data_IF_176879713989
#
_entry.id   IF_176879713989
#
_cell.length_a   1.000
_cell.length_b   1.000
_cell.length_c   1.000
_cell.angle_alpha   90.00
_cell.angle_beta   90.00
_cell.angle_gamma   90.00
#
_symmetry.space_group_name_H-M   'P 1'
#
loop_
_entity.id
_entity.type
_entity.pdbx_description
1 polymer ?
#
# COMPACT_ATOMS: atom_id res chain seq x y z
N UNK A 1 -4.32 6.51 -4.58
CA UNK A 1 -2.59 6.72 -5.06
C UNK A 1 -2.57 5.45 -3.59
N UNK A 2 -1.84 3.90 -4.45
CA UNK A 2 -0.81 3.03 -3.92
C UNK A 2 0.14 3.16 -3.43
N UNK A 3 0.15 2.68 -2.62
CA UNK A 3 1.74 2.72 -2.00
C UNK A 3 2.32 1.78 -1.42
N UNK A 4 3.33 1.30 -1.73
CA UNK A 4 4.55 0.12 -1.13
C UNK A 4 5.80 0.32 0.15
N UNK A 5 5.31 0.01 1.15
CA UNK A 5 5.81 -0.07 2.53
C UNK A 5 6.48 -1.13 2.70
N UNK A 6 8.15 -1.05 2.58
CA UNK A 6 8.87 -2.31 3.22
C UNK A 6 9.66 -1.78 4.46
N UNK A 7 9.45 -2.02 5.84
CA UNK A 7 9.96 -2.52 6.73
C UNK A 7 11.35 -2.58 7.11
N UNK A 8 12.15 -2.07 7.50
CA UNK A 8 13.70 -2.98 7.77
C UNK A 8 13.42 -3.65 8.61
N UNK A 9 12.43 -4.57 9.32
CA UNK A 9 11.97 -5.51 10.08
C UNK A 9 10.86 -6.35 10.12
N UNK A 10 10.72 -7.42 9.81
CA UNK A 10 9.03 -7.49 9.78
C UNK A 10 8.60 -7.24 10.49
N UNK A 11 7.54 -7.03 11.00
CA UNK A 11 6.30 -7.20 11.77
C UNK A 11 5.16 -7.60 11.79
N UNK A 12 5.21 -9.12 13.02
CA UNK A 12 4.33 -9.98 12.69
C UNK A 12 4.71 -10.71 11.37
N UNK A 13 5.90 -11.31 11.02
CA UNK A 13 6.17 -12.18 9.84
C UNK A 13 6.29 -11.31 8.80
N UNK A 14 5.46 -10.07 8.99
CA UNK A 14 5.41 -9.15 7.35
C UNK A 14 6.20 -7.86 7.27
N UNK A 15 6.99 -8.01 6.20
CA UNK A 15 8.16 -6.80 6.23
C UNK A 15 7.36 -5.60 5.00
N UNK A 16 6.70 -6.25 3.89
CA UNK A 16 6.07 -5.47 3.00
C UNK A 16 4.67 -5.54 3.33
N UNK A 17 4.55 -3.99 2.41
CA UNK A 17 2.95 -3.53 3.05
C UNK A 17 2.46 -2.80 1.42
N UNK A 18 1.36 -3.33 0.74
CA UNK A 18 0.82 -2.41 -0.37
C UNK A 18 -0.39 -1.90 -0.05
N UNK A 19 -0.85 -1.34 -0.32
CA UNK A 19 -2.19 -0.16 0.27
C UNK A 19 -2.60 1.32 -0.17
N UNK A 20 -4.05 1.99 -0.06
CA UNK A 20 -4.04 3.13 -0.56
C UNK A 20 -3.72 3.62 1.28
N UNK A 21 -2.99 4.52 0.48
CA UNK A 21 -2.44 5.97 2.02
C UNK A 21 -4.10 6.44 2.46
N UNK A 22 -4.09 6.39 3.56
CA UNK A 22 -5.22 7.12 4.02
C UNK A 22 -4.53 8.11 4.79
N UNK A 23 -3.74 8.41 5.07
CA UNK A 23 -2.46 9.43 6.32
C UNK A 23 -1.71 9.41 6.58
N UNK A 24 -1.52 10.40 6.88
CA UNK A 24 0.51 10.54 8.26
C UNK A 24 -0.31 11.16 9.15
N UNK A 25 0.78 10.99 9.99
CA UNK A 25 0.59 11.58 11.68
C UNK A 25 2.47 11.99 11.87
N UNK A 26 2.74 12.39 12.75
CA UNK A 26 4.17 12.70 13.29
C UNK A 26 5.14 11.43 12.86
N UNK A 27 4.65 10.42 13.45
CA UNK A 27 5.94 9.45 13.27
C UNK A 27 4.80 8.16 12.71
N UNK A 28 3.85 8.02 12.06
CA UNK A 28 3.14 7.61 11.66
C UNK A 28 2.58 7.15 10.24
N UNK A 29 2.45 6.41 9.30
CA UNK A 29 1.32 6.46 8.29
C UNK A 29 0.75 5.29 8.63
N UNK A 30 -0.72 5.42 7.68
CA UNK A 30 -1.46 4.90 8.05
C UNK A 30 -2.15 4.10 6.38
N UNK A 31 -2.28 2.95 6.88
CA UNK A 31 -2.44 2.33 4.63
C UNK A 31 -3.63 1.42 4.79
N UNK A 32 -4.52 1.50 3.62
CA UNK A 32 -5.51 0.14 3.89
C UNK A 32 -5.07 -0.68 2.95
N UNK A 33 -4.97 -1.58 3.61
CA UNK A 33 -4.19 -3.06 2.49
C UNK A 33 -5.51 -4.30 2.39
N UNK A 34 -5.99 -4.35 1.46
CA UNK A 34 -6.91 -5.24 1.16
C UNK A 34 -6.20 -7.10 1.37
N UNK A 35 -6.85 -7.51 1.77
CA UNK A 35 -6.53 -9.00 1.87
C UNK A 35 -7.14 -9.56 0.69
N UNK A 36 -6.65 -11.53 1.12
CA UNK A 36 -7.18 -12.49 0.16
C UNK A 36 -8.65 -12.44 -0.10
N UNK A 37 -9.37 -11.83 1.17
CA UNK A 37 -10.70 -12.12 0.99
C UNK A 37 -11.52 -11.09 0.67
N UNK A 38 -10.44 -9.98 -0.10
CA UNK A 38 -11.71 -8.34 -0.37
C UNK A 38 -11.79 -7.44 0.88
N UNK A 39 -11.37 -8.41 2.10
CA UNK A 39 -11.74 -6.76 2.91
C UNK A 39 -10.15 -6.33 3.53
N UNK A 40 -10.85 -4.91 3.28
CA UNK A 40 -10.22 -4.14 3.92
C UNK A 40 -9.47 -3.87 5.23
N UNK A 41 -8.34 -4.00 5.76
CA UNK A 41 -7.99 -3.63 7.23
C UNK A 41 -6.84 -2.65 7.02
N UNK A 42 -6.79 -2.19 8.14
CA UNK A 42 -5.85 -0.43 8.54
C UNK A 42 -4.52 -1.30 9.06
N UNK A 43 -3.88 -0.58 8.35
CA UNK A 43 -2.32 -0.79 8.70
C UNK A 43 -1.21 0.48 9.38
N UNK A 44 -0.99 0.78 10.27
CA UNK A 44 -0.06 1.82 10.91
C UNK A 44 1.10 1.30 10.84
N UNK A 45 2.04 1.89 10.45
CA UNK A 45 3.76 1.88 10.14
C UNK A 45 4.28 3.11 10.99
N UNK A 46 5.17 3.21 11.95
CA UNK A 46 6.31 3.62 12.03
C UNK A 46 7.23 4.54 11.11
N UNK A 47 7.30 5.60 10.95
CA UNK A 47 8.26 6.05 10.22
C UNK A 47 9.77 5.53 10.21
N UNK A 48 10.30 5.25 11.72
CA UNK A 48 11.46 4.82 11.71
C UNK A 48 11.75 3.61 11.62
N UNK A 49 10.46 2.74 11.44
CA UNK A 49 10.79 1.36 10.99
C UNK A 49 10.93 1.19 9.10
N UNK A 50 10.31 2.09 8.47
CA UNK A 50 10.59 2.39 7.03
C UNK A 50 11.37 2.32 6.34
N UNK A 51 12.26 1.02 5.85
CA UNK A 51 13.00 1.13 4.93
C UNK A 51 13.41 1.39 3.59
N UNK A 52 11.75 1.79 2.76
CA UNK A 52 11.75 1.85 1.51
C UNK A 52 10.37 2.46 1.18
N UNK A 53 10.17 2.94 0.77
CA UNK A 53 8.50 4.03 0.48
C UNK A 53 8.31 3.87 -1.02
N UNK A 54 7.55 3.27 -1.47
CA UNK A 54 7.23 3.72 -3.33
C UNK A 54 5.95 4.19 -3.32
N UNK A 55 6.06 5.23 -4.63
CA UNK A 55 4.33 5.42 -4.61
C UNK A 55 4.10 4.05 -6.03
N UNK A 56 2.97 3.40 -5.96
CA UNK A 56 2.52 2.54 -6.86
C UNK A 56 1.64 2.89 -7.60
N UNK A 57 2.20 3.05 -9.28
CA UNK A 57 1.37 3.76 -10.08
C UNK A 57 0.76 2.55 -11.01
N UNK A 58 0.09 1.42 -9.98
CA UNK A 58 -0.63 0.42 -10.92
C UNK A 58 -2.12 0.79 -11.32
N UNK A 59 -2.97 1.32 -11.04
CA UNK A 59 -3.90 1.55 -11.45
C UNK A 59 -4.88 1.66 -12.45
N UNK A 60 -4.13 3.10 -12.50
CA UNK A 60 -4.78 3.25 -14.03
C UNK A 60 -4.57 3.20 -15.44
N UNK A 61 -3.06 2.84 -15.09
CA UNK A 61 -2.73 1.87 -16.50
C UNK A 61 -3.29 0.74 -17.14
N UNK A 62 -4.02 0.02 -16.31
CA UNK A 62 -4.79 -1.54 -16.22
C UNK A 62 -6.18 -1.40 -16.61
N UNK A 63 -6.67 -0.28 -15.94
CA UNK A 63 -8.30 0.16 -16.33
C UNK A 63 -8.37 0.58 -17.83
N UNK A 64 -7.28 1.77 -18.24
CA UNK A 64 -7.52 2.35 -19.36
C UNK A 64 -7.42 1.23 -20.39
N UNK A 65 -6.22 -0.12 -20.02
CA UNK A 65 -5.71 -1.01 -21.24
C UNK A 65 -6.73 -1.73 -21.40
N UNK A 66 -7.99 -2.09 -20.10
CA UNK A 66 -9.11 -3.22 -20.16
C UNK A 66 -10.23 -2.39 -21.00
N UNK A 67 -10.25 -1.01 -20.51
CA UNK A 67 -11.47 0.03 -21.73
C UNK A 67 -10.93 -0.15 -22.75
N UNK A 68 -9.94 0.29 -23.59
CA UNK A 68 -9.33 0.01 -24.85
C UNK A 68 -9.50 -0.87 -25.84
N UNK A 69 -9.64 -2.46 -24.82
CA UNK A 69 -10.21 -3.58 -25.50
C UNK A 69 -11.85 -3.95 -25.66
N UNK A 70 -12.78 -3.34 -24.95
CA UNK A 70 -14.19 -3.26 -25.48
C UNK A 70 -14.60 -2.43 -26.35
N UNK A 71 -13.93 -1.68 -26.70
CA UNK A 71 -13.79 -0.42 -28.49
C UNK A 71 -13.56 -0.97 -29.46
#
# INVERSE_FOLDING_TARGET
NQVRIETAEPQNGQSRFVGKLQGVDEDHVVLSVTNRNNSEKEVTIPFKKVARAELVLTDDMIRDTLKKRKS
#
